data_IF_295688945188
#
_entry.id   IF_295688945188
#
_cell.length_a   1.000
_cell.length_b   1.000
_cell.length_c   1.000
_cell.angle_alpha   90.00
_cell.angle_beta   90.00
_cell.angle_gamma   90.00
#
_symmetry.space_group_name_H-M   'P 1'
#
loop_
_entity.id
_entity.type
_entity.pdbx_description
1 polymer ?
#
# COMPACT_ATOMS: atom_id res chain seq x y z
N UNK A 1 -15.73 9.88 -12.10
CA UNK A 1 -15.90 9.14 -11.06
C UNK A 1 -14.56 8.56 -10.35
N UNK A 2 -14.11 7.99 -9.31
CA UNK A 2 -13.00 7.68 -8.44
C UNK A 2 -13.53 6.00 -8.38
N UNK A 3 -13.07 5.14 -9.16
CA UNK A 3 -13.57 3.92 -8.34
C UNK A 3 -12.65 3.14 -6.85
N UNK A 4 -13.74 2.60 -6.25
CA UNK A 4 -13.05 2.08 -5.39
C UNK A 4 -12.27 0.64 -5.40
N UNK A 5 -11.10 0.67 -5.01
CA UNK A 5 -9.99 -1.03 -5.33
C UNK A 5 -9.65 -1.10 -4.45
N UNK A 6 -9.90 -2.92 -4.22
CA UNK A 6 -9.29 -3.33 -3.07
C UNK A 6 -7.50 -3.87 -3.41
N UNK A 7 -6.72 -3.56 -2.58
CA UNK A 7 -5.64 -3.73 -2.61
C UNK A 7 -4.95 -4.72 -1.64
N UNK A 8 -4.81 -5.91 -1.97
CA UNK A 8 -4.27 -7.03 -0.87
C UNK A 8 -3.00 -6.74 -1.40
N UNK A 9 -2.50 -6.61 0.13
CA UNK A 9 -0.44 -6.56 0.31
C UNK A 9 0.37 -8.07 -0.33
N UNK A 10 -0.27 -9.09 0.04
CA UNK A 10 -0.04 -10.41 -0.31
C UNK A 10 1.12 -10.67 1.13
N UNK A 11 2.29 -11.06 1.08
CA UNK A 11 2.83 -11.96 1.97
C UNK A 11 3.97 -10.69 2.67
N UNK A 12 3.34 -10.84 4.08
CA UNK A 12 4.00 -9.66 5.18
C UNK A 12 5.38 -9.70 4.68
N UNK A 13 6.23 -11.08 4.17
CA UNK A 13 7.96 -11.21 4.78
C UNK A 13 8.43 -10.29 3.68
N UNK A 14 7.65 -10.16 2.43
CA UNK A 14 7.67 -9.71 0.55
C UNK A 14 7.88 -8.41 0.63
N UNK A 15 8.16 -7.48 -0.41
CA UNK A 15 8.26 -6.27 -0.36
C UNK A 15 6.60 -5.31 -0.57
N UNK A 16 5.41 -6.14 -0.38
CA UNK A 16 4.65 -5.46 -0.58
C UNK A 16 4.02 -4.23 0.42
N UNK A 17 4.37 -4.44 1.58
CA UNK A 17 3.61 -3.21 2.29
C UNK A 17 4.57 -2.03 1.78
N UNK A 18 6.31 -2.30 1.36
CA UNK A 18 6.89 -1.14 0.79
C UNK A 18 6.08 -0.94 -0.43
N UNK A 19 5.57 -1.34 -1.31
CA UNK A 19 5.19 -1.00 -2.98
C UNK A 19 4.01 -0.39 -2.71
N UNK A 20 2.72 -0.77 -1.00
CA UNK A 20 1.37 0.01 -1.29
C UNK A 20 2.24 1.52 -0.15
N UNK A 21 2.50 1.31 0.40
CA UNK A 21 3.13 2.92 0.95
C UNK A 21 3.90 3.57 -0.47
N UNK A 22 4.79 3.63 -0.80
CA UNK A 22 5.12 3.86 -2.20
C UNK A 22 3.77 4.38 -3.09
N UNK A 23 3.21 3.44 -3.42
CA UNK A 23 2.16 3.46 -4.34
C UNK A 23 0.95 4.70 -3.62
N UNK A 24 0.40 4.51 -2.75
CA UNK A 24 -0.01 5.29 -1.90
C UNK A 24 0.59 6.80 -1.67
N UNK A 25 1.39 7.26 -1.63
CA UNK A 25 1.77 8.23 -1.47
C UNK A 25 2.10 9.17 -2.93
N UNK A 26 1.98 8.54 -3.68
CA UNK A 26 1.59 9.29 -5.09
C UNK A 26 0.47 9.92 -5.51
N UNK A 27 0.15 11.31 -5.64
CA UNK A 27 -0.97 11.95 -5.96
C UNK A 27 -1.51 11.44 -7.20
N UNK A 28 -0.63 10.98 -8.12
CA UNK A 28 -1.29 10.02 -9.26
C UNK A 28 -2.62 9.23 -9.24
N UNK A 29 -1.84 8.38 -7.93
CA UNK A 29 -2.53 6.80 -7.36
C UNK A 29 -4.04 7.45 -6.88
N UNK A 30 -3.64 8.57 -5.79
CA UNK A 30 -5.18 9.09 -4.98
C UNK A 30 -6.26 9.44 -6.02
N UNK A 31 -5.55 10.59 -7.53
CA UNK A 31 -6.56 10.99 -8.40
C UNK A 31 -7.34 9.89 -9.03
N UNK A 32 -6.68 8.81 -9.43
CA UNK A 32 -6.87 7.96 -10.11
C UNK A 32 -8.61 6.78 -9.27
N UNK A 33 -8.19 6.71 -8.01
CA UNK A 33 -9.08 5.73 -7.04
C UNK A 33 -8.91 6.14 -5.79
N UNK A 34 -9.64 4.99 -5.22
CA UNK A 34 -10.12 5.36 -3.74
C UNK A 34 -9.53 3.73 -3.64
N UNK A 35 -8.33 3.70 -3.32
CA UNK A 35 -7.85 2.04 -2.45
C UNK A 35 -8.29 1.51 -1.13
N UNK A 36 -8.66 0.42 -1.29
CA UNK A 36 -8.29 -0.12 0.21
C UNK A 36 -7.65 -0.86 0.35
N UNK A 37 -7.18 -0.35 1.34
CA UNK A 37 -5.59 -1.95 1.46
C UNK A 37 -6.47 -2.96 2.43
N UNK A 38 -6.48 -4.35 2.32
CA UNK A 38 -6.18 -5.42 2.35
C UNK A 38 -5.74 -5.72 3.19
N UNK A 39 -4.70 -5.53 4.36
CA UNK A 39 -3.77 -6.03 5.21
C UNK A 39 -3.63 -5.97 6.81
N UNK A 40 -2.56 -6.85 7.31
CA UNK A 40 -2.25 -5.85 8.74
C UNK A 40 -1.24 -4.98 8.87
N UNK A 41 -2.47 -3.91 9.93
CA UNK A 41 -2.10 -2.24 9.47
C UNK A 41 -0.94 -2.17 10.10
N UNK A 42 -0.45 -3.23 11.08
CA UNK A 42 0.80 -2.60 11.90
C UNK A 42 2.09 -3.17 11.25
N UNK A 43 1.89 -3.92 9.74
CA UNK A 43 2.56 -4.36 8.30
C UNK A 43 3.04 -2.98 8.15
N UNK A 44 1.80 -2.27 7.52
CA UNK A 44 1.39 -0.81 6.91
C UNK A 44 2.60 0.03 7.56
N UNK A 45 1.48 0.26 9.19
CA UNK A 45 1.93 1.12 9.78
C UNK A 45 4.48 1.24 10.40
N UNK A 46 4.68 -0.23 10.11
CA UNK A 46 6.22 -0.07 10.56
C UNK A 46 6.56 0.55 9.19
N UNK A 47 6.04 0.69 7.94
CA UNK A 47 7.03 1.41 7.22
C UNK A 47 7.98 0.24 6.30
N UNK A 48 8.36 0.97 5.08
CA UNK A 48 9.67 0.25 4.68
C UNK A 48 10.93 0.32 5.41
N UNK A 49 11.41 -0.55 6.00
CA UNK A 49 12.63 -0.89 6.74
C UNK A 49 14.09 -0.85 5.77
N UNK A 50 14.82 0.18 6.36
CA UNK A 50 16.45 0.24 5.62
C UNK A 50 16.58 -1.29 5.14
N UNK A 51 16.88 -1.63 3.66
CA UNK A 51 17.83 -2.98 3.55
C UNK A 51 18.89 -2.24 4.08
N UNK A 52 19.98 -3.03 5.39
CA UNK A 52 20.85 -3.16 5.05
C UNK A 52 22.27 -4.12 4.19
#
# INVERSE_FOLDING_TARGET
MRPRIGLVMGDPSGIGAEVVAKTLALPATLAACRAFVIADARIIARGPRPRA
#
